data_IF_611789719070
#
_entry.id   IF_611789719070
#
_cell.length_a   1.000
_cell.length_b   1.000
_cell.length_c   1.000
_cell.angle_alpha   90.00
_cell.angle_beta   90.00
_cell.angle_gamma   90.00
#
_symmetry.space_group_name_H-M   'P 1'
#
loop_
_entity.id
_entity.type
_entity.pdbx_description
1 polymer ?
#
# COMPACT_ATOMS: atom_id res chain seq x y z
N UNK A 1 2.61 -16.16 17.38
CA UNK A 1 4.18 -15.83 17.53
C UNK A 1 4.83 -16.31 16.00
N UNK A 2 5.10 -16.02 15.42
CA UNK A 2 5.79 -17.03 14.62
C UNK A 2 8.13 -16.68 14.15
N UNK A 3 8.60 -17.63 14.20
CA UNK A 3 10.08 -17.17 14.57
C UNK A 3 10.79 -17.39 13.18
N UNK A 4 11.30 -16.60 12.70
CA UNK A 4 12.50 -16.99 11.34
C UNK A 4 13.81 -17.57 11.44
N UNK A 5 14.32 -18.22 10.81
CA UNK A 5 15.45 -18.68 11.36
C UNK A 5 15.92 -18.44 9.28
N UNK A 6 16.95 -17.36 9.60
CA UNK A 6 17.78 -16.91 8.17
C UNK A 6 19.27 -17.74 8.38
N UNK A 7 19.56 -17.52 6.72
CA UNK A 7 21.12 -17.56 6.64
C UNK A 7 22.00 -17.11 7.31
N UNK A 8 22.50 -17.14 8.28
CA UNK A 8 24.41 -16.50 8.23
C UNK A 8 25.20 -17.33 7.99
N UNK A 9 26.51 -16.63 7.55
CA UNK A 9 27.51 -17.53 7.00
C UNK A 9 27.85 -18.31 8.33
N UNK A 10 27.35 -19.43 7.77
CA UNK A 10 27.71 -20.75 9.02
C UNK A 10 28.34 -21.16 8.06
N UNK A 11 28.85 -22.81 8.34
CA UNK A 11 29.16 -23.58 7.48
C UNK A 11 27.37 -24.73 7.48
N UNK A 12 27.51 -25.95 7.19
CA UNK A 12 26.36 -26.68 7.00
C UNK A 12 25.81 -27.34 8.20
N UNK A 13 27.14 -27.76 9.02
CA UNK A 13 26.51 -28.15 9.93
C UNK A 13 26.31 -27.30 11.58
N UNK A 14 26.63 -26.23 11.14
CA UNK A 14 26.88 -25.25 12.04
C UNK A 14 24.92 -24.89 12.00
N UNK A 15 25.01 -24.47 10.57
CA UNK A 15 23.13 -23.94 10.05
C UNK A 15 22.14 -24.82 10.42
N UNK A 16 22.28 -26.08 10.75
CA UNK A 16 21.96 -27.36 11.03
C UNK A 16 21.21 -27.21 12.76
N UNK A 17 22.64 -27.08 13.00
CA UNK A 17 22.39 -26.87 14.55
C UNK A 17 21.60 -25.66 15.57
N UNK A 18 22.16 -24.55 14.53
CA UNK A 18 21.42 -23.32 14.78
C UNK A 18 19.85 -23.39 14.80
N UNK A 19 19.69 -24.19 13.38
CA UNK A 19 18.10 -24.58 13.04
C UNK A 19 17.70 -25.52 14.51
N UNK A 20 17.98 -26.41 15.05
CA UNK A 20 17.73 -27.10 15.92
C UNK A 20 17.63 -26.74 17.57
N UNK A 21 18.23 -25.61 18.04
CA UNK A 21 18.55 -24.92 19.01
C UNK A 21 17.36 -23.42 18.63
N UNK A 22 17.11 -23.18 17.78
CA UNK A 22 16.27 -21.82 17.78
C UNK A 22 15.12 -23.03 17.84
N UNK A 23 14.64 -24.27 17.10
CA UNK A 23 13.29 -24.88 17.66
C UNK A 23 13.13 -25.14 18.85
N UNK A 24 14.28 -25.97 19.67
CA UNK A 24 14.52 -26.22 21.42
C UNK A 24 14.00 -25.11 21.79
N UNK A 25 14.67 -23.91 21.71
CA UNK A 25 14.61 -22.98 22.32
C UNK A 25 13.00 -22.30 22.57
N UNK A 26 12.55 -22.25 21.01
CA UNK A 26 11.04 -22.25 21.15
C UNK A 26 10.12 -22.86 22.04
N UNK A 27 10.06 -23.77 21.47
CA UNK A 27 9.72 -25.06 22.02
C UNK A 27 9.72 -24.78 23.71
N UNK A 28 10.55 -24.62 24.21
CA UNK A 28 10.69 -24.38 25.96
C UNK A 28 10.44 -23.17 26.56
N UNK A 29 9.77 -22.27 25.70
CA UNK A 29 8.85 -21.15 26.07
C UNK A 29 7.56 -21.66 25.96
N UNK A 30 7.23 -22.01 24.25
CA UNK A 30 5.72 -22.28 23.96
C UNK A 30 5.66 -23.32 23.08
N UNK A 31 5.12 -24.42 23.44
CA UNK A 31 4.73 -25.60 22.13
C UNK A 31 3.91 -25.29 21.21
N UNK A 32 3.30 -24.36 21.31
CA UNK A 32 2.03 -23.72 20.39
C UNK A 32 2.83 -22.69 19.47
N UNK A 33 4.14 -22.08 19.85
CA UNK A 33 4.44 -21.46 18.79
C UNK A 33 5.17 -22.36 17.54
N UNK A 34 5.09 -21.77 16.43
CA UNK A 34 5.38 -23.00 15.13
C UNK A 34 7.15 -22.09 14.22
N UNK A 35 7.78 -22.82 13.79
CA UNK A 35 8.70 -22.55 13.16
C UNK A 35 8.38 -22.12 11.68
N UNK A 36 8.80 -21.38 10.91
CA UNK A 36 8.70 -21.07 9.36
C UNK A 36 9.99 -20.93 8.68
N UNK A 37 10.58 -21.55 7.70
CA UNK A 37 11.44 -21.26 7.03
C UNK A 37 11.49 -22.07 5.34
N UNK A 38 12.80 -22.31 4.64
CA UNK A 38 13.92 -21.76 5.22
C UNK A 38 14.57 -20.12 4.59
N UNK A 39 13.37 -19.54 3.97
CA UNK A 39 13.96 -18.09 4.00
C UNK A 39 14.75 -17.72 2.08
N UNK A 40 14.43 -18.76 1.34
CA UNK A 40 15.73 -18.89 0.39
C UNK A 40 15.04 -19.41 -0.65
N UNK A 41 15.68 -19.64 -2.01
CA UNK A 41 15.63 -19.78 -3.11
C UNK A 41 15.88 -21.62 -2.57
N UNK A 42 14.24 -22.04 -3.02
CA UNK A 42 14.63 -23.37 -3.45
C UNK A 42 14.73 -24.24 -4.37
N UNK A 43 15.96 -24.27 -4.49
CA UNK A 43 16.78 -25.08 -5.71
C UNK A 43 17.03 -26.43 -4.72
N UNK A 44 16.94 -27.64 -5.84
CA UNK A 44 17.10 -28.53 -4.64
C UNK A 44 18.93 -28.90 -4.66
N UNK A 45 19.71 -28.13 -4.83
CA UNK A 45 20.90 -27.62 -4.92
C UNK A 45 21.54 -27.00 -3.99
N UNK A 46 20.66 -25.69 -3.21
CA UNK A 46 21.31 -25.21 -2.46
C UNK A 46 21.21 -25.55 -0.96
N UNK A 47 22.61 -26.10 -0.79
CA UNK A 47 23.18 -26.69 0.49
C UNK A 47 22.09 -26.05 1.66
N UNK A 48 22.00 -24.93 2.10
CA UNK A 48 20.97 -24.79 3.15
C UNK A 48 19.85 -24.86 3.11
N UNK A 49 19.19 -23.97 2.08
CA UNK A 49 17.58 -24.44 2.07
C UNK A 49 17.19 -26.08 1.87
N UNK A 50 17.80 -26.81 1.52
CA UNK A 50 17.36 -28.40 0.75
C UNK A 50 17.88 -29.03 2.28
N UNK A 51 18.95 -28.71 2.94
CA UNK A 51 19.32 -29.48 4.36
C UNK A 51 18.00 -28.82 5.49
N UNK A 52 17.68 -27.50 5.49
CA UNK A 52 16.32 -27.34 6.20
C UNK A 52 15.52 -27.94 6.01
N UNK A 53 14.73 -28.10 4.97
CA UNK A 53 13.70 -29.28 4.33
C UNK A 53 13.50 -30.29 4.56
N UNK A 54 14.80 -30.63 4.60
CA UNK A 54 15.33 -31.83 5.11
C UNK A 54 14.98 -32.45 6.18
N UNK A 55 15.66 -31.64 7.28
CA UNK A 55 15.79 -31.48 8.64
C UNK A 55 14.55 -31.64 9.02
N UNK A 56 13.39 -30.86 8.64
CA UNK A 56 12.21 -30.45 9.60
C UNK A 56 11.54 -31.85 8.86
N UNK A 57 11.45 -31.90 7.64
CA UNK A 57 10.71 -33.44 7.24
C UNK A 57 11.10 -34.79 8.23
N UNK A 58 12.36 -34.94 8.73
CA UNK A 58 12.75 -36.12 9.03
C UNK A 58 12.57 -35.99 10.52
N UNK A 59 12.31 -34.55 11.13
CA UNK A 59 12.03 -34.09 12.95
C UNK A 59 10.78 -33.93 12.82
N UNK A 60 9.75 -34.02 12.43
CA UNK A 60 8.69 -33.11 12.09
C UNK A 60 7.82 -32.86 13.82
N UNK A 61 7.68 -33.60 14.75
CA UNK A 61 7.57 -33.27 15.97
C UNK A 61 9.12 -32.23 16.44
N UNK A 62 9.59 -31.83 16.27
CA UNK A 62 10.44 -31.38 16.36
C UNK A 62 10.62 -29.55 15.42
N UNK A 63 10.31 -29.82 14.38
CA UNK A 63 10.92 -28.52 13.51
C UNK A 63 8.70 -27.79 13.97
N UNK A 64 7.76 -28.70 13.67
CA UNK A 64 6.48 -28.22 13.92
C UNK A 64 5.99 -27.26 12.41
N UNK A 65 6.56 -27.42 11.61
CA UNK A 65 7.06 -26.23 10.41
C UNK A 65 5.09 -26.12 9.73
N UNK A 66 4.67 -24.99 10.21
CA UNK A 66 3.44 -24.52 9.36
C UNK A 66 3.85 -23.80 8.14
N UNK A 67 4.15 -23.02 7.46
CA UNK A 67 4.55 -22.26 6.36
C UNK A 67 6.32 -22.88 5.89
N UNK A 68 6.31 -22.81 4.85
CA UNK A 68 7.59 -23.02 3.89
C UNK A 68 7.50 -21.54 3.37
N UNK A 69 8.44 -21.40 3.75
CA UNK A 69 9.15 -19.86 3.42
C UNK A 69 10.11 -19.55 2.06
N UNK A 70 10.09 -18.71 0.71
CA UNK A 70 11.10 -18.71 -0.04
C UNK A 70 11.10 -17.88 -0.73
N UNK A 71 11.96 -17.34 -1.22
CA UNK A 71 12.31 -16.00 -2.02
C UNK A 71 12.54 -16.26 -3.84
N UNK A 72 11.51 -15.88 -4.46
CA UNK A 72 11.67 -16.16 -5.70
C UNK A 72 11.21 -14.18 -6.03
N UNK A 73 12.42 -13.71 -7.01
CA UNK A 73 11.94 -12.66 -7.58
C UNK A 73 12.19 -12.60 -8.75
N UNK A 74 11.49 -11.77 -9.73
CA UNK A 74 11.42 -11.33 -10.97
C UNK A 74 10.51 -11.15 -11.58
N UNK A 75 10.14 -10.67 -12.61
CA UNK A 75 9.12 -10.49 -13.35
C UNK A 75 7.68 -11.08 -12.81
N UNK A 76 6.25 -10.75 -12.76
CA UNK A 76 5.47 -11.46 -12.45
C UNK A 76 4.76 -12.72 -12.67
N UNK A 77 5.16 -12.88 -13.73
CA UNK A 77 4.76 -14.27 -14.67
C UNK A 77 5.44 -15.35 -14.19
N UNK A 78 7.38 -14.78 -14.08
CA UNK A 78 8.40 -15.60 -13.45
C UNK A 78 7.90 -16.07 -11.74
N UNK A 79 7.63 -14.90 -10.67
CA UNK A 79 7.30 -15.28 -9.85
C UNK A 79 6.41 -16.17 -9.64
N UNK A 80 5.17 -16.39 -10.56
CA UNK A 80 3.88 -17.04 -10.58
C UNK A 80 4.48 -19.01 -10.82
N UNK A 81 5.04 -18.83 -12.14
CA UNK A 81 6.22 -20.24 -12.12
C UNK A 81 7.10 -20.67 -11.25
N UNK A 82 7.48 -19.68 -10.97
CA UNK A 82 8.39 -20.22 -10.09
C UNK A 82 7.71 -21.17 -8.38
N UNK A 83 7.10 -20.60 -7.99
CA UNK A 83 6.32 -20.89 -6.99
C UNK A 83 5.03 -22.29 -7.59
N UNK A 84 4.88 -22.43 -8.18
CA UNK A 84 4.06 -23.67 -9.04
C UNK A 84 5.23 -25.02 -8.96
N UNK A 85 6.26 -24.32 -9.19
CA UNK A 85 7.83 -25.42 -9.59
C UNK A 85 8.05 -25.75 -8.11
N UNK A 86 7.96 -24.85 -7.38
CA UNK A 86 8.39 -25.42 -5.96
C UNK A 86 7.39 -26.25 -5.17
N UNK A 87 5.92 -25.65 -5.37
CA UNK A 87 5.16 -27.04 -5.17
C UNK A 87 5.66 -27.98 -5.07
N UNK A 88 5.85 -28.57 -6.90
CA UNK A 88 5.85 -29.54 -7.80
C UNK A 88 6.58 -30.49 -6.99
N UNK A 89 8.14 -30.08 -6.46
CA UNK A 89 9.03 -30.20 -6.20
C UNK A 89 9.26 -30.72 -4.99
N UNK A 90 8.78 -29.62 -3.93
CA UNK A 90 8.31 -30.11 -2.22
C UNK A 90 7.84 -31.38 -2.57
N UNK A 91 6.72 -31.51 -3.19
CA UNK A 91 5.33 -32.85 -3.00
C UNK A 91 6.43 -34.39 -3.22
N UNK A 92 7.43 -33.66 -4.59
CA UNK A 92 8.24 -35.15 -4.97
C UNK A 92 9.15 -35.42 -3.80
N UNK A 93 9.91 -33.91 -3.20
CA UNK A 93 11.03 -35.08 -2.95
C UNK A 93 10.60 -34.55 -1.12
N UNK A 94 9.96 -34.53 -0.44
CA UNK A 94 9.05 -34.22 0.44
C UNK A 94 7.59 -34.44 0.72
N UNK A 95 6.96 -34.98 0.44
CA UNK A 95 5.30 -36.08 0.49
C UNK A 95 5.02 -35.46 1.94
N UNK A 96 5.72 -35.60 3.09
CA UNK A 96 4.86 -35.46 4.05
C UNK A 96 4.91 -33.93 4.06
N UNK A 97 5.08 -33.07 3.46
CA UNK A 97 4.79 -31.52 3.25
C UNK A 97 3.52 -31.23 2.52
N UNK A 98 2.99 -32.36 2.32
CA UNK A 98 1.68 -31.89 1.31
C UNK A 98 0.56 -31.57 2.12
N UNK A 99 0.07 -30.35 1.52
CA UNK A 99 -1.29 -29.16 2.51
C UNK A 99 -0.60 -28.47 3.23
N UNK A 100 0.97 -28.15 3.73
CA UNK A 100 1.80 -27.17 4.09
C UNK A 100 1.60 -26.23 2.71
N UNK A 101 0.80 -25.00 3.45
CA UNK A 101 0.99 -23.96 2.66
C UNK A 101 2.53 -22.89 2.53
N UNK A 102 2.82 -22.77 1.55
CA UNK A 102 3.74 -21.40 1.44
C UNK A 102 3.89 -20.03 1.25
N UNK A 103 4.96 -19.37 1.33
CA UNK A 103 5.17 -17.94 1.42
C UNK A 103 6.17 -17.20 0.61
N UNK A 104 6.31 -16.59 -0.25
CA UNK A 104 6.72 -16.03 -0.86
C UNK A 104 7.28 -14.24 -0.14
N UNK A 105 8.05 -14.22 0.82
CA UNK A 105 8.64 -12.85 1.71
C UNK A 105 9.77 -12.08 1.07
N UNK A 106 9.95 -12.35 -0.19
CA UNK A 106 10.59 -10.99 -0.87
C UNK A 106 9.94 -11.27 -2.94
N UNK A 107 8.99 -11.24 -2.76
CA UNK A 107 8.55 -11.30 -4.26
C UNK A 107 8.74 -9.59 -4.96
N UNK A 108 10.00 -9.99 -5.15
CA UNK A 108 10.15 -8.38 -6.17
C UNK A 108 10.69 -9.02 -7.54
N UNK A 109 10.34 -7.65 -8.03
CA UNK A 109 10.54 -7.58 -9.60
C UNK A 109 12.30 -7.95 -10.10
N UNK A 110 13.13 -7.66 -9.18
CA UNK A 110 14.49 -7.65 -9.46
C UNK A 110 15.12 -7.50 -7.98
N UNK A 111 16.23 -8.37 -7.82
CA UNK A 111 17.16 -8.04 -7.24
C UNK A 111 17.86 -7.20 -6.86
N UNK A 112 18.54 -6.75 -5.31
CA UNK A 112 19.11 -5.32 -4.81
C UNK A 112 18.06 -4.30 -4.92
N UNK A 113 17.59 -4.18 -3.81
CA UNK A 113 16.79 -3.06 -3.18
C UNK A 113 17.48 -1.34 -3.79
N UNK A 114 19.09 -1.40 -3.58
CA UNK A 114 19.57 0.01 -3.21
C UNK A 114 19.90 0.50 -5.07
N UNK A 115 19.65 -0.68 -5.64
CA UNK A 115 19.94 -0.42 -7.47
C UNK A 115 18.91 0.69 -8.09
N UNK A 116 19.58 1.91 -8.72
CA UNK A 116 18.49 3.03 -9.24
C UNK A 116 18.17 2.30 -10.57
N UNK A 117 16.89 2.41 -10.65
CA UNK A 117 16.63 2.21 -11.87
C UNK A 117 15.04 2.61 -11.84
N UNK A 118 14.87 3.58 -13.16
CA UNK A 118 13.38 4.50 -13.46
C UNK A 118 12.38 4.03 -12.86
N UNK A 119 12.23 2.85 -13.52
CA UNK A 119 10.58 1.86 -13.31
C UNK A 119 10.45 1.70 -12.21
N UNK A 120 11.51 2.20 -10.64
CA UNK A 120 10.96 1.66 -9.50
C UNK A 120 10.32 3.50 -8.79
N UNK A 121 10.36 4.60 -9.59
CA UNK A 121 10.09 5.91 -9.44
C UNK A 121 8.49 6.00 -9.33
N UNK A 122 7.73 5.32 -10.27
CA UNK A 122 6.82 5.46 -11.36
C UNK A 122 6.08 4.55 -10.54
N UNK A 123 4.54 4.78 -11.49
CA UNK A 123 3.81 3.64 -12.00
C UNK A 123 4.26 2.29 -12.37
N UNK A 124 5.30 2.02 -13.22
CA UNK A 124 5.41 1.02 -13.63
C UNK A 124 6.29 0.22 -13.17
N UNK A 125 6.33 0.10 -11.46
CA UNK A 125 6.62 -0.76 -10.35
C UNK A 125 5.37 -1.00 -9.17
N UNK A 126 4.63 -0.09 -9.26
CA UNK A 126 3.02 -0.03 -8.84
C UNK A 126 2.15 -0.95 -9.51
N UNK A 127 2.50 -1.24 -10.96
CA UNK A 127 1.63 -2.03 -11.66
C UNK A 127 1.96 -3.22 -11.69
N UNK A 128 3.43 -3.46 -11.67
CA UNK A 128 3.80 -4.87 -11.38
C UNK A 128 3.08 -5.25 -9.77
N UNK A 129 3.37 -4.64 -9.11
CA UNK A 129 2.91 -5.11 -7.65
C UNK A 129 1.31 -5.24 -7.75
N UNK A 130 0.21 -4.51 -8.81
CA UNK A 130 -0.82 -4.47 -8.67
C UNK A 130 -1.17 -6.16 -9.65
N UNK A 131 -0.78 -6.25 -10.90
CA UNK A 131 -0.53 -7.60 -11.62
C UNK A 131 -0.24 -8.95 -10.60
N UNK A 132 0.79 -8.80 -9.52
CA UNK A 132 0.75 -9.89 -8.51
C UNK A 132 -0.41 -10.37 -8.17
N UNK A 133 -1.39 -9.78 -7.57
CA UNK A 133 -2.80 -9.68 -7.16
C UNK A 133 -3.76 -10.72 -7.71
N UNK A 134 -3.70 -10.43 -8.89
CA UNK A 134 -4.05 -11.34 -9.82
C UNK A 134 -3.69 -12.48 -10.51
N UNK A 135 -1.92 -12.74 -10.55
CA UNK A 135 -1.36 -14.21 -10.98
C UNK A 135 -1.89 -14.57 -9.90
N UNK A 136 -1.63 -14.19 -8.40
CA UNK A 136 -1.58 -15.37 -7.44
C UNK A 136 -3.32 -15.33 -6.82
N UNK A 137 -4.66 -14.74 -7.00
CA UNK A 137 -5.66 -15.01 -7.12
C UNK A 137 -5.41 -16.58 -8.40
N UNK A 138 -4.94 -16.00 -9.43
CA UNK A 138 -5.31 -17.23 -10.38
C UNK A 138 -4.50 -18.35 -10.09
N UNK A 139 -3.61 -18.75 -9.12
CA UNK A 139 -2.88 -19.72 -9.32
C UNK A 139 -2.41 -19.92 -8.00
N UNK A 140 -3.02 -19.36 -6.80
CA UNK A 140 -2.59 -19.79 -5.37
C UNK A 140 -3.19 -21.13 -5.28
N UNK A 141 -4.17 -21.49 -6.07
CA UNK A 141 -4.94 -23.55 -5.61
C UNK A 141 -3.81 -24.50 -6.03
N UNK A 142 -2.44 -23.80 -7.12
CA UNK A 142 -1.90 -24.56 -7.66
C UNK A 142 -0.74 -24.59 -6.99
N UNK A 143 -0.38 -23.32 -5.81
CA UNK A 143 0.88 -23.49 -5.33
C UNK A 143 0.67 -23.21 -4.09
N UNK A 144 -0.89 -23.27 -2.83
CA UNK A 144 -0.97 -23.28 -1.21
C UNK A 144 -0.03 -22.02 -1.34
N UNK A 145 -0.18 -21.04 -1.96
CA UNK A 145 0.77 -19.85 -1.62
C UNK A 145 -0.49 -19.16 -0.49
N UNK A 146 -0.24 -18.82 1.07
CA UNK A 146 -0.56 -18.23 2.03
C UNK A 146 -0.54 -16.79 2.08
N UNK A 147 0.55 -16.04 1.60
CA UNK A 147 1.16 -15.15 1.57
C UNK A 147 2.00 -14.36 0.78
N UNK A 148 2.12 -13.24 0.02
CA UNK A 148 3.25 -12.57 -0.82
C UNK A 148 3.80 -11.31 -0.13
N UNK A 149 5.05 -11.20 0.24
CA UNK A 149 5.30 -9.92 0.70
C UNK A 149 6.34 -9.41 -0.64
N UNK A 150 6.50 -7.66 -0.73
CA UNK A 150 7.28 -7.44 -1.24
C UNK A 150 8.20 -6.16 -0.45
N UNK A 151 9.39 -6.81 -0.86
CA UNK A 151 10.59 -5.99 0.54
C UNK A 151 10.94 -4.78 0.23
N UNK A 152 10.22 -3.57 0.11
CA UNK A 152 10.49 -2.59 -0.12
C UNK A 152 9.83 -1.35 0.87
N UNK A 153 10.10 -1.64 2.10
CA UNK A 153 10.65 -1.01 3.41
C UNK A 153 12.13 -0.40 3.82
N UNK A 154 12.29 -0.40 2.79
CA UNK A 154 14.09 0.13 2.59
C UNK A 154 13.83 2.26 2.16
N UNK A 155 14.86 2.47 3.29
CA UNK A 155 15.22 3.91 3.17
C UNK A 155 15.89 3.96 2.07
N UNK A 156 15.69 5.03 1.17
CA UNK A 156 16.47 5.29 -0.17
C UNK A 156 18.16 5.87 0.33
N UNK A 157 18.04 5.98 -0.41
CA UNK A 157 19.78 6.73 -0.41
C UNK A 157 20.26 7.52 -1.66
N UNK A 158 20.73 9.14 -1.33
CA UNK A 158 20.72 10.14 -2.30
C UNK A 158 22.29 9.49 -3.23
N UNK A 159 22.03 9.97 -4.29
CA UNK A 159 21.31 10.93 -4.57
C UNK A 159 19.72 10.07 -5.57
N UNK A 160 19.92 9.03 -5.18
CA UNK A 160 18.69 8.11 -6.33
C UNK A 160 17.91 8.19 -5.34
N UNK A 161 16.34 8.97 -4.86
CA UNK A 161 15.84 9.35 -4.42
C UNK A 161 14.38 8.63 -4.28
N UNK A 162 14.08 8.34 -5.27
CA UNK A 162 13.23 8.08 -5.89
C UNK A 162 13.04 6.31 -6.59
N UNK A 163 14.67 6.50 -7.14
CA UNK A 163 14.70 5.25 -7.83
C UNK A 163 14.82 3.65 -8.05
N UNK A 164 15.14 4.04 -6.21
CA UNK A 164 15.37 2.69 -5.34
C UNK A 164 13.75 2.11 -5.13
N UNK A 165 14.71 1.00 -4.86
CA UNK A 165 13.10 -0.24 -3.74
C UNK A 165 12.40 0.26 -2.96
N UNK A 166 11.29 0.79 -2.90
CA UNK A 166 11.32 1.85 -1.38
C UNK A 166 9.34 1.91 -1.18
N UNK A 167 8.98 2.21 -0.43
CA UNK A 167 7.52 2.92 -0.50
C UNK A 167 7.36 4.11 -0.69
N UNK A 168 8.35 4.98 -0.02
CA UNK A 168 8.60 6.05 0.25
C UNK A 168 10.02 6.82 -0.06
N UNK A 169 10.20 7.99 -0.64
CA UNK A 169 11.21 8.56 -1.28
C UNK A 169 11.13 9.74 0.04
N UNK A 170 12.72 9.47 0.82
CA UNK A 170 13.21 10.18 2.14
C UNK A 170 14.22 11.45 0.89
N UNK A 171 13.93 12.52 1.69
CA UNK A 171 14.50 13.71 1.14
C UNK A 171 15.58 13.76 2.73
N UNK A 172 16.77 13.80 2.71
CA UNK A 172 17.41 14.92 3.56
C UNK A 172 17.74 16.20 4.03
N UNK A 173 16.96 17.07 4.43
CA UNK A 173 16.54 18.88 4.29
C UNK A 173 18.02 18.93 5.43
N UNK A 174 18.84 19.54 4.30
CA UNK A 174 19.84 20.10 5.43
C UNK A 174 20.16 21.52 4.90
N UNK A 175 19.66 21.95 6.36
CA UNK A 175 19.33 23.77 6.72
C UNK A 175 19.63 24.12 7.83
N UNK A 176 19.39 25.12 8.86
CA UNK A 176 19.56 25.34 9.87
C UNK A 176 19.14 23.87 11.25
N UNK A 177 18.35 23.76 10.53
CA UNK A 177 17.57 22.60 11.42
C UNK A 177 17.98 20.97 10.24
N UNK A 178 18.49 20.46 10.54
CA UNK A 178 18.58 18.32 9.39
C UNK A 178 17.37 18.04 9.96
N UNK A 179 16.21 17.66 9.27
CA UNK A 179 15.35 17.24 8.79
C UNK A 179 15.15 16.25 7.76
N UNK A 180 14.04 15.15 8.15
CA UNK A 180 13.51 14.01 7.14
C UNK A 180 11.87 14.61 6.55
N UNK A 181 12.11 14.23 5.57
CA UNK A 181 10.67 14.55 4.38
C UNK A 181 10.55 13.35 3.55
N UNK A 182 9.16 12.92 3.69
CA UNK A 182 8.71 11.53 3.03
C UNK A 182 7.63 11.98 2.15
N UNK A 183 7.53 11.29 1.02
CA UNK A 183 6.94 11.39 0.24
C UNK A 183 6.73 10.14 -0.40
N UNK A 184 5.16 9.83 -0.60
CA UNK A 184 4.22 8.26 -0.85
C UNK A 184 4.67 8.47 -2.20
N UNK A 185 5.48 6.68 -2.72
CA UNK A 185 5.65 6.92 -3.81
C UNK A 185 4.88 6.12 -4.68
N UNK A 186 4.20 5.86 -5.57
CA UNK A 186 2.92 5.11 -6.22
C UNK A 186 2.66 3.63 -6.13
N UNK A 187 3.89 2.75 -5.27
CA UNK A 187 4.39 2.14 -4.94
C UNK A 187 3.99 1.60 -3.33
N UNK A 188 3.60 3.12 -2.35
CA UNK A 188 2.50 2.75 -1.04
C UNK A 188 0.93 3.21 -1.99
N UNK A 189 0.86 4.20 -3.10
CA UNK A 189 -0.05 4.43 -2.87
C UNK A 189 -1.04 3.05 -3.66
N UNK A 190 -0.31 1.88 -4.34
CA UNK A 190 -1.01 0.56 -5.12
C UNK A 190 -1.45 -0.35 -3.65
N UNK A 191 -0.54 -0.11 -2.60
CA UNK A 191 -1.22 -1.02 -1.44
C UNK A 191 -2.29 -0.43 -1.02
N UNK A 192 -2.35 0.79 -0.64
CA UNK A 192 -3.84 1.31 -0.30
C UNK A 192 -5.14 1.26 -0.97
N UNK A 193 -4.64 0.84 -2.41
CA UNK A 193 -5.70 0.47 -3.30
C UNK A 193 -6.00 -0.66 -3.52
N UNK A 194 -4.85 -1.95 -3.18
CA UNK A 194 -5.63 -3.09 -2.65
C UNK A 194 -5.94 -3.56 -1.35
N UNK A 195 -5.51 -2.56 -0.33
CA UNK A 195 -6.53 -2.77 0.82
C UNK A 195 -7.72 -2.69 0.99
N UNK A 196 -8.53 -1.82 -0.78
CA UNK A 196 -9.67 -2.19 -0.53
C UNK A 196 -10.43 -3.10 -1.27
N UNK A 197 -9.92 -4.23 -1.49
CA UNK A 197 -9.88 -5.59 -1.62
C UNK A 197 -11.05 -6.06 -1.13
N UNK A 198 -11.57 -7.17 -0.88
CA UNK A 198 -12.39 -8.22 0.13
C UNK A 198 -12.34 -9.79 -0.33
N UNK A 199 -12.77 -10.85 0.50
CA UNK A 199 -12.35 -11.96 1.06
C UNK A 199 -12.90 -13.08 -0.27
N UNK A 200 -13.79 -12.49 -0.70
CA UNK A 200 -14.16 -13.29 -1.81
C UNK A 200 -14.27 -13.17 -3.03
N UNK A 201 -13.71 -13.87 -4.19
CA UNK A 201 -13.38 -13.38 -5.53
C UNK A 201 -14.44 -13.40 -6.01
N UNK A 202 -15.41 -12.37 -7.16
CA UNK A 202 -16.55 -12.53 -8.29
C UNK A 202 -15.73 -12.93 -9.51
N UNK A 203 -16.68 -14.18 -9.85
CA UNK A 203 -16.26 -14.16 -11.17
C UNK A 203 -17.23 -13.05 -12.55
N UNK A 204 -16.56 -12.57 -12.82
CA UNK A 204 -16.45 -11.46 -14.13
C UNK A 204 -16.46 -12.26 -15.67
N UNK A 205 -17.75 -12.20 -16.25
CA UNK A 205 -17.57 -12.69 -17.69
C UNK A 205 -16.63 -11.56 -18.47
N UNK A 206 -15.75 -12.64 -19.59
CA UNK A 206 -14.90 -11.76 -20.55
C UNK A 206 -15.01 -11.91 -21.96
N UNK A 207 -15.88 -10.50 -22.33
CA UNK A 207 -15.42 -10.16 -23.53
C UNK A 207 -13.76 -10.06 -23.71
N UNK A 208 -13.27 -10.48 -24.82
CA UNK A 208 -11.86 -9.89 -25.61
C UNK A 208 -11.23 -8.82 -25.10
N UNK A 209 -10.58 -9.20 -24.10
CA UNK A 209 -9.69 -8.02 -23.25
C UNK A 209 -8.36 -7.76 -23.95
N UNK A 210 -7.89 -6.53 -24.15
CA UNK A 210 -6.11 -6.72 -23.87
C UNK A 210 -5.36 -7.47 -23.82
N UNK A 211 -4.23 -8.58 -24.00
CA UNK A 211 -3.54 -9.15 -22.48
C UNK A 211 -2.81 -8.66 -21.47
N UNK A 212 -2.72 -7.15 -21.80
CA UNK A 212 -1.71 -6.03 -21.05
C UNK A 212 -2.63 -5.72 -19.93
N UNK A 213 -4.32 -5.81 -19.93
CA UNK A 213 -5.31 -5.73 -19.00
C UNK A 213 -5.18 -7.15 -18.02
N UNK A 214 -5.01 -7.05 -16.95
CA UNK A 214 -5.63 -7.61 -16.09
C UNK A 214 -6.42 -7.32 -14.97
N UNK A 215 -7.72 -7.92 -13.88
CA UNK A 215 -8.62 -7.41 -13.13
C UNK A 215 -9.38 -8.69 -12.35
N UNK A 216 -9.01 -8.41 -10.91
CA UNK A 216 -9.59 -9.17 -9.70
C UNK A 216 -10.40 -8.41 -9.09
N UNK A 217 -12.11 -8.96 -9.14
CA UNK A 217 -13.39 -8.23 -8.36
C UNK A 217 -13.22 -9.25 -7.33
N UNK A 218 -13.41 -8.81 -6.22
CA UNK A 218 -13.64 -9.41 -4.90
C UNK A 218 -15.39 -8.33 -4.54
N UNK A 219 -15.76 -9.16 -3.38
CA UNK A 219 -16.62 -8.78 -2.54
C UNK A 219 -16.37 -9.05 -0.92
N UNK A 220 -16.88 -8.35 0.27
CA UNK A 220 -16.56 -8.37 1.29
C UNK A 220 -17.56 -9.58 1.90
N UNK A 221 -18.48 -10.03 1.36
CA UNK A 221 -19.56 -11.28 1.57
C UNK A 221 -20.13 -12.01 0.38
N UNK A 222 -20.18 -13.40 0.72
CA UNK A 222 -20.49 -14.16 -0.87
C UNK A 222 -21.91 -14.05 -1.22
N UNK A 223 -22.95 -13.74 0.37
CA UNK A 223 -24.24 -13.66 -0.01
C UNK A 223 -24.97 -12.34 0.12
N UNK A 224 -24.07 -11.60 0.85
CA UNK A 224 -25.19 -9.80 1.53
C UNK A 224 -23.65 -9.61 1.02
N UNK A 225 -22.80 -8.79 -0.36
CA UNK A 225 -21.92 -7.83 0.01
C UNK A 225 -22.35 -6.76 0.37
N UNK A 226 -21.98 -5.77 1.24
CA UNK A 226 -21.95 -4.62 1.72
C UNK A 226 -20.83 -3.61 0.39
N UNK A 227 -20.13 -4.28 0.42
CA UNK A 227 -18.88 -3.64 -0.85
C UNK A 227 -18.29 -4.61 -1.72
N UNK A 228 -18.12 -4.27 -3.41
CA UNK A 228 -17.63 -4.88 -3.94
C UNK A 228 -16.26 -3.64 -4.28
N UNK A 229 -15.14 -4.86 -5.12
CA UNK A 229 -13.95 -3.90 -5.27
C UNK A 229 -13.41 -4.83 -6.26
N UNK A 230 -12.78 -3.85 -7.45
CA UNK A 230 -12.39 -4.36 -7.94
C UNK A 230 -10.90 -3.63 -8.54
N UNK A 231 -9.50 -4.41 -8.32
CA UNK A 231 -8.06 -3.72 -9.27
C UNK A 231 -8.20 -4.01 -10.14
N UNK A 232 -8.21 -3.04 -11.40
CA UNK A 232 -7.61 -3.36 -12.45
C UNK A 232 -6.02 -3.19 -12.66
N UNK A 233 -5.87 -3.79 -13.52
CA UNK A 233 -3.85 -3.33 -14.26
C UNK A 233 -4.10 -3.20 -15.19
N UNK A 234 -3.44 -2.08 -16.09
CA UNK A 234 -2.53 -1.97 -17.22
C UNK A 234 -1.22 -2.37 -17.03
N UNK A 235 -0.42 -3.31 -17.54
CA UNK A 235 1.38 -3.76 -17.69
C UNK A 235 1.10 -4.31 -19.05
N UNK A 236 2.37 -3.85 -19.35
CA UNK A 236 3.03 -4.97 -20.30
C UNK A 236 4.15 -5.80 -19.55
N UNK A 237 4.01 -5.94 -18.09
CA UNK A 237 5.20 -6.10 -17.14
C UNK A 237 6.59 -5.98 -17.79
N UNK A 238 6.87 -5.14 -18.44
CA UNK A 238 8.36 -4.97 -18.98
C UNK A 238 8.64 -3.22 -18.37
N UNK A 239 9.66 -2.88 -18.55
CA UNK A 239 10.00 -1.43 -17.74
C UNK A 239 9.57 -0.16 -18.66
N UNK A 240 9.52 -0.32 -20.17
CA UNK A 240 8.49 0.42 -20.82
C UNK A 240 7.49 1.29 -20.33
N UNK A 241 7.24 2.39 -20.17
CA UNK A 241 6.10 3.18 -20.63
C UNK A 241 5.45 2.78 -22.21
N UNK A 242 3.92 2.52 -22.12
CA UNK A 242 3.33 2.32 -23.31
C UNK A 242 2.20 3.66 -23.27
N UNK A 243 2.47 5.15 -23.58
CA UNK A 243 1.57 5.89 -23.76
C UNK A 243 0.48 5.44 -24.29
N UNK A 244 0.00 4.58 -23.92
CA UNK A 244 -1.53 3.95 -25.23
C UNK A 244 -2.49 3.05 -23.61
N UNK A 245 -3.78 3.83 -23.79
CA UNK A 245 -4.67 3.35 -23.27
C UNK A 245 -5.81 2.87 -24.29
N UNK A 246 -6.31 2.06 -23.09
CA UNK A 246 -6.96 0.76 -23.96
C UNK A 246 -8.45 0.88 -22.95
N UNK A 247 -9.24 2.14 -23.85
CA UNK A 247 -10.92 1.56 -23.55
C UNK A 247 -11.58 0.14 -22.99
N UNK A 248 -12.16 0.60 -22.25
CA UNK A 248 -12.76 -0.66 -21.21
C UNK A 248 -14.36 -0.45 -20.59
N UNK A 249 -15.52 -1.28 -21.11
CA UNK A 249 -16.35 -1.16 -20.63
C UNK A 249 -16.67 -2.37 -19.29
N UNK A 250 -16.74 -1.19 -18.62
CA UNK A 250 -17.65 -2.48 -17.63
C UNK A 250 -18.96 -2.30 -17.02
N UNK A 251 -19.80 -3.48 -17.26
CA UNK A 251 -21.19 -3.26 -16.91
C UNK A 251 -21.11 -4.37 -15.37
N UNK A 252 -21.55 -3.86 -14.48
CA UNK A 252 -22.10 -4.37 -13.07
C UNK A 252 -23.89 -4.61 -13.24
N UNK A 253 -23.87 -5.40 -12.53
CA UNK A 253 -25.60 -5.71 -12.23
C UNK A 253 -25.22 -5.39 -10.65
N UNK A 254 -26.15 -4.68 -10.08
CA UNK A 254 -26.23 -4.52 -8.39
C UNK A 254 -26.57 -5.70 -7.82
N UNK A 255 -26.44 -6.01 -7.03
CA UNK A 255 -26.61 -6.99 -5.98
C UNK A 255 -27.99 -6.41 -5.82
N UNK A 256 -29.08 -7.98 -5.98
CA UNK A 256 -30.76 -7.14 -5.44
C UNK A 256 -30.31 -7.05 -3.93
N UNK A 257 -29.61 -7.36 -3.15
CA UNK A 257 -29.39 -7.22 -1.51
C UNK A 257 -29.39 -5.64 -1.40
N UNK A 258 -29.61 -4.66 -2.20
CA UNK A 258 -28.55 -3.12 -2.43
C UNK A 258 -29.33 -2.39 -2.84
N UNK A 259 -31.20 -2.93 -2.52
CA UNK A 259 -32.53 -2.45 -3.16
C UNK A 259 -31.73 -1.31 -4.06
N UNK A 260 -31.23 -1.76 -5.29
CA UNK A 260 -30.90 -0.69 -6.41
C UNK A 260 -30.54 0.68 -6.21
N UNK A 261 -30.04 0.99 -4.94
CA UNK A 261 -28.88 1.97 -4.57
C UNK A 261 -27.71 1.71 -4.39
N UNK A 262 -26.51 2.43 -5.30
CA UNK A 262 -24.81 1.64 -5.11
C UNK A 262 -24.27 2.99 -4.92
N UNK A 263 -23.61 3.39 -4.47
CA UNK A 263 -22.25 4.83 -4.61
C UNK A 263 -20.85 3.89 -4.77
N UNK A 264 -20.78 4.71 -6.01
CA UNK A 264 -19.34 3.95 -6.41
C UNK A 264 -18.22 5.07 -6.45
N UNK A 265 -16.81 4.53 -6.53
CA UNK A 265 -15.66 5.50 -6.53
C UNK A 265 -15.04 4.94 -7.42
N UNK A 266 -14.08 5.45 -8.24
CA UNK A 266 -13.16 5.10 -9.20
C UNK A 266 -11.66 5.68 -9.15
N UNK A 267 -10.51 5.31 -8.41
CA UNK A 267 -9.34 5.87 -7.68
C UNK A 267 -8.20 4.82 -9.07
N UNK A 268 -7.49 6.00 -9.69
CA UNK A 268 -6.43 5.32 -10.44
C UNK A 268 -4.93 6.36 -10.67
N UNK A 269 -4.38 4.70 -10.39
CA UNK A 269 -2.49 5.75 -10.44
C UNK A 269 -2.23 5.17 -11.87
N UNK A 270 -1.35 6.52 -12.46
CA UNK A 270 -1.37 6.68 -14.15
C UNK A 270 0.17 6.82 -13.94
N UNK A 271 1.13 6.77 -15.06
CA UNK A 271 2.10 7.76 -15.60
C UNK A 271 1.54 9.01 -16.33
N UNK A 272 0.28 8.60 -16.98
CA UNK A 272 -0.43 9.86 -17.48
C UNK A 272 -1.19 10.80 -16.40
N UNK A 273 -1.17 10.52 -15.12
CA UNK A 273 -1.14 11.50 -14.35
C UNK A 273 -0.05 11.85 -13.26
N UNK A 274 -0.48 12.94 -12.51
CA UNK A 274 0.55 14.01 -11.34
C UNK A 274 0.38 12.67 -10.94
N UNK A 275 2.31 12.47 -10.44
CA UNK A 275 2.95 11.44 -9.39
C UNK A 275 4.11 12.47 -8.74
N UNK A 276 4.74 11.77 -7.65
CA UNK A 276 5.71 12.74 -6.83
C UNK A 276 6.87 12.79 -7.53
N UNK A 277 7.43 11.58 -8.56
CA UNK A 277 8.71 11.27 -8.93
C UNK A 277 8.38 12.24 -10.19
N UNK A 278 7.37 12.72 -11.12
CA UNK A 278 7.70 13.34 -12.46
C UNK A 278 7.11 14.82 -11.51
N UNK A 279 6.58 15.04 -10.59
CA UNK A 279 6.77 16.66 -10.15
C UNK A 279 8.19 16.89 -10.09
N UNK A 280 8.58 16.25 -8.45
CA UNK A 280 9.98 16.50 -8.58
C UNK A 280 10.80 16.43 -9.65
N UNK A 281 10.84 15.77 -11.01
CA UNK A 281 11.67 16.17 -12.38
C UNK A 281 11.29 17.43 -12.67
N UNK A 282 9.78 17.27 -13.09
CA UNK A 282 9.22 19.09 -13.43
C UNK A 282 9.61 20.10 -12.28
N UNK A 283 10.53 19.83 -11.25
CA UNK A 283 10.83 20.89 -10.67
C UNK A 283 12.69 20.98 -10.42
N UNK A 284 13.32 20.27 -11.69
CA UNK A 284 14.38 20.25 -12.11
C UNK A 284 15.11 19.76 -11.01
N UNK A 285 14.82 18.49 -10.00
CA UNK A 285 15.45 17.13 -9.45
C UNK A 285 15.92 17.95 -7.84
N UNK A 286 15.62 19.18 -7.14
CA UNK A 286 16.08 19.52 -6.14
C UNK A 286 16.52 18.56 -4.97
N UNK A 287 18.46 19.04 -4.67
CA UNK A 287 18.51 18.20 -3.51
C UNK A 287 17.57 18.34 -2.65
N UNK A 288 17.32 19.43 -2.26
CA UNK A 288 16.41 20.24 -0.85
C UNK A 288 15.24 20.95 -1.39
N UNK A 289 14.24 20.60 -1.23
CA UNK A 289 12.78 20.82 -2.11
C UNK A 289 12.70 21.83 -0.68
N UNK A 290 12.53 23.08 -1.08
CA UNK A 290 11.80 24.11 -0.49
C UNK A 290 10.13 23.67 0.15
N UNK A 291 9.75 24.45 1.08
CA UNK A 291 8.36 24.01 1.49
C UNK A 291 7.89 24.25 0.23
N UNK A 292 7.01 25.25 -0.63
CA UNK A 292 6.63 25.28 -1.56
C UNK A 292 6.93 23.80 -3.01
N UNK A 293 7.77 23.56 -3.19
CA UNK A 293 8.38 22.40 -3.97
C UNK A 293 7.47 21.27 -3.31
N UNK A 294 8.39 20.80 -1.79
CA UNK A 294 7.35 19.63 -1.46
C UNK A 294 5.56 19.66 -1.13
N UNK A 295 5.22 21.05 -0.95
CA UNK A 295 3.78 20.99 -1.55
C UNK A 295 3.57 20.42 -2.78
N UNK A 296 4.16 20.70 -3.70
CA UNK A 296 3.88 20.62 -4.78
C UNK A 296 4.33 19.05 -5.05
N UNK A 297 4.59 18.50 -4.44
CA UNK A 297 5.04 17.21 -4.48
C UNK A 297 3.89 16.25 -3.78
N UNK A 298 4.08 16.58 -2.45
CA UNK A 298 3.04 15.72 -2.04
C UNK A 298 1.46 15.90 -2.53
N UNK A 299 1.04 17.06 -3.67
CA UNK A 299 0.16 17.07 -3.95
C UNK A 299 -0.08 16.31 -4.75
N UNK A 300 0.67 15.65 -5.13
CA UNK A 300 0.86 14.99 -6.24
C UNK A 300 0.53 13.27 -5.66
N UNK A 301 0.89 12.89 -4.81
CA UNK A 301 0.90 12.05 -4.06
C UNK A 301 -0.16 11.25 -4.59
N UNK A 302 -0.92 9.82 -3.96
CA UNK A 302 -1.82 9.19 -3.88
C UNK A 302 -2.75 8.91 -5.06
N UNK A 303 -3.59 8.26 -4.80
CA UNK A 303 -4.61 7.63 -6.30
C UNK A 303 -5.20 8.61 -6.97
N UNK A 304 -5.94 9.33 -7.95
CA UNK A 304 -6.47 10.08 -8.13
C UNK A 304 -7.85 9.50 -8.17
N UNK A 305 -9.37 10.61 -8.00
CA UNK A 305 -10.17 10.09 -7.68
C UNK A 305 -10.87 10.42 -9.60
N UNK A 306 -10.97 9.98 -10.19
CA UNK A 306 -11.33 9.89 -11.83
C UNK A 306 -12.82 9.54 -12.40
N UNK A 307 -13.84 8.79 -11.10
CA UNK A 307 -15.23 8.55 -11.26
C UNK A 307 -15.87 8.49 -10.23
N UNK A 308 -16.90 8.96 -9.91
CA UNK A 308 -17.55 8.67 -8.80
C UNK A 308 -19.31 8.90 -9.35
N UNK A 309 -20.10 8.45 -8.84
CA UNK A 309 -21.70 8.65 -8.60
C UNK A 309 -22.52 7.76 -8.14
N UNK A 310 -24.02 7.80 -8.46
CA UNK A 310 -24.97 6.87 -7.69
C UNK A 310 -24.86 6.30 -8.74
N UNK A 311 -25.90 4.90 -8.68
CA UNK A 311 -26.60 3.76 -9.44
C UNK A 311 -27.38 3.17 -9.33
N UNK A 312 -28.69 2.81 -9.88
CA UNK A 312 -29.40 1.72 -9.74
C UNK A 312 -29.76 0.72 -10.86
N UNK A 313 -29.63 -0.48 -10.59
CA UNK A 313 -29.81 -1.56 -11.41
C UNK A 313 -28.87 -1.90 -11.88
N UNK A 314 -28.08 -1.17 -12.76
CA UNK A 314 -26.91 -1.71 -13.31
C UNK A 314 -26.34 -0.33 -13.41
N UNK A 315 -24.46 -0.48 -13.54
CA UNK A 315 -23.56 0.05 -13.43
C UNK A 315 -23.05 0.18 -14.61
N UNK A 316 -22.37 0.70 -15.97
CA UNK A 316 -21.82 0.64 -16.43
C UNK A 316 -20.76 1.71 -17.06
N UNK A 317 -19.37 1.39 -16.31
CA UNK A 317 -18.57 2.34 -16.44
C UNK A 317 -17.33 2.42 -17.43
N UNK A 318 -17.11 3.30 -18.48
CA UNK A 318 -16.37 3.43 -19.55
C UNK A 318 -15.01 4.20 -18.83
N UNK A 319 -13.95 3.09 -18.88
CA UNK A 319 -12.54 3.29 -18.39
C UNK A 319 -10.89 3.36 -19.16
N UNK A 320 -10.79 4.64 -19.61
CA UNK A 320 -9.27 4.58 -20.04
C UNK A 320 -7.99 4.07 -19.46
N UNK A 321 -7.67 2.18 -19.63
CA UNK A 321 -6.78 1.77 -18.75
C UNK A 321 -5.48 1.97 -19.37
N UNK A 322 -4.16 2.59 -18.74
CA UNK A 322 -3.13 3.31 -19.75
C UNK A 322 -2.31 2.25 -19.07
N UNK A 323 -1.27 2.01 -19.81
CA UNK A 323 0.07 1.36 -19.87
C UNK A 323 1.10 2.01 -19.27
N UNK A 324 1.55 1.89 -17.95
CA UNK A 324 1.21 1.44 -16.73
C UNK A 324 0.20 2.28 -15.79
N UNK A 325 -0.64 1.28 -15.13
CA UNK A 325 -1.93 2.06 -14.45
C UNK A 325 -2.15 1.35 -13.39
N UNK A 326 -2.62 1.29 -12.39
CA UNK A 326 -3.95 0.48 -11.12
C UNK A 326 -5.04 1.49 -11.05
N UNK A 327 -5.60 0.56 -11.79
CA UNK A 327 -7.39 1.32 -11.39
C UNK A 327 -7.97 1.08 -9.92
N UNK A 328 -8.61 0.95 -9.12
CA UNK A 328 -9.62 0.52 -7.99
C UNK A 328 -10.89 1.16 -8.25
N UNK A 329 -11.84 0.12 -8.68
CA UNK A 329 -13.30 0.46 -8.92
C UNK A 329 -13.91 0.29 -7.51
N UNK A 330 -14.54 1.02 -6.61
CA UNK A 330 -14.98 0.39 -5.61
C UNK A 330 -16.84 0.90 -5.50
N UNK A 331 -17.16 -0.04 -4.96
CA UNK A 331 -18.81 -0.05 -5.30
C UNK A 331 -19.23 -0.29 -4.08
N UNK A 332 -20.62 -0.02 -3.31
CA UNK A 332 -20.51 0.06 -1.84
C UNK A 332 -22.20 0.17 -1.90
N UNK A 333 -22.86 -0.55 -1.05
CA UNK A 333 -24.21 -0.55 -0.34
C UNK A 333 -24.12 0.66 0.68
N UNK A 334 -25.17 1.56 1.05
CA UNK A 334 -25.47 2.02 2.30
C UNK A 334 -25.64 1.25 3.67
N UNK A 335 -24.47 1.32 4.56
CA UNK A 335 -24.77 0.43 6.21
C UNK A 335 -25.96 1.66 6.71
N UNK A 336 -26.57 1.23 7.93
CA UNK A 336 -27.07 1.86 9.04
C UNK A 336 -26.07 2.41 9.63
N UNK A 337 -24.93 1.46 9.87
CA UNK A 337 -23.96 1.79 11.34
C UNK A 337 -23.06 3.01 10.82
N UNK A 338 -22.92 3.58 9.73
CA UNK A 338 -22.44 4.64 9.61
C UNK A 338 -20.74 4.22 9.60
N UNK A 339 -19.52 5.32 9.31
CA UNK A 339 -17.92 5.32 10.17
C UNK A 339 -18.37 5.23 11.46
N UNK A 340 -17.12 4.58 11.59
CA UNK A 340 -16.79 4.03 13.51
C UNK A 340 -15.63 5.62 13.69
N UNK A 341 -15.65 5.76 14.51
CA UNK A 341 -14.88 6.84 15.65
C UNK A 341 -13.51 6.27 15.43
N UNK A 342 -12.40 7.23 14.60
CA UNK A 342 -11.39 6.97 14.60
C UNK A 342 -10.36 7.32 16.01
N UNK A 343 -9.43 6.12 15.86
CA UNK A 343 -8.92 5.85 17.58
C UNK A 343 -6.97 6.44 17.09
N UNK A 344 -6.63 6.80 18.58
CA UNK A 344 -4.79 6.95 17.89
C UNK A 344 -4.75 7.95 17.40
N UNK A 345 -4.82 8.82 17.73
CA UNK A 345 -4.31 10.13 16.61
C UNK A 345 -3.35 10.31 17.57
N UNK A 346 -2.07 10.82 16.56
CA UNK A 346 -0.55 11.05 17.28
C UNK A 346 -0.47 12.15 16.54
N UNK A 347 0.80 12.63 16.80
CA UNK A 347 1.27 14.27 16.34
C UNK A 347 2.79 13.53 16.25
N UNK A 348 3.51 13.88 15.04
CA UNK A 348 5.23 13.67 15.11
C UNK A 348 5.21 15.01 14.58
N UNK A 349 6.16 15.56 15.14
CA UNK A 349 7.27 16.85 14.78
C UNK A 349 7.79 16.27 13.68
N UNK A 350 8.31 17.08 12.80
CA UNK A 350 8.75 17.08 11.72
C UNK A 350 10.15 18.18 11.20
N UNK A 351 9.60 19.55 11.45
CA UNK A 351 10.54 20.47 11.67
C UNK A 351 9.36 21.76 11.96
N UNK A 352 10.25 22.86 12.24
CA UNK A 352 9.22 23.87 12.73
C UNK A 352 7.90 24.38 11.34
N UNK A 353 6.85 24.59 12.15
CA UNK A 353 5.78 24.46 11.64
C UNK A 353 5.35 23.41 10.58
N UNK A 354 5.96 22.36 10.62
CA UNK A 354 5.23 21.12 10.01
C UNK A 354 5.53 19.66 11.16
N UNK A 355 4.06 19.01 11.10
CA UNK A 355 3.91 18.02 11.84
C UNK A 355 3.27 16.99 10.80
N UNK A 356 3.55 15.92 11.47
CA UNK A 356 2.82 14.50 10.76
C UNK A 356 1.79 14.21 11.22
N UNK A 357 0.27 13.88 11.37
CA UNK A 357 -0.81 13.57 12.08
C UNK A 357 -1.02 11.87 11.60
N UNK A 358 -1.03 10.55 12.22
CA UNK A 358 -1.40 9.22 12.11
C UNK A 358 -2.55 9.11 13.39
N UNK A 359 -3.25 7.95 12.58
CA UNK A 359 -4.57 8.01 13.01
C UNK A 359 -4.46 6.00 13.05
N UNK A 360 -5.55 5.35 13.89
CA UNK A 360 -5.86 4.23 13.23
C UNK A 360 -7.51 4.18 13.20
N UNK A 361 -7.95 3.54 12.04
CA UNK A 361 -9.29 3.30 11.54
C UNK A 361 -9.48 2.35 11.93
N UNK A 362 -10.57 1.35 12.09
CA UNK A 362 -11.20 0.37 12.82
C UNK A 362 -11.14 -0.47 11.36
N UNK A 363 -10.25 -1.33 11.12
CA UNK A 363 -10.22 -2.09 9.54
C UNK A 363 -11.53 -3.15 9.46
N UNK A 364 -12.49 -3.75 10.43
CA UNK A 364 -13.28 -4.90 10.36
C UNK A 364 -14.58 -3.82 9.54
N UNK A 365 -15.04 -2.62 9.71
CA UNK A 365 -16.23 -2.37 9.86
C UNK A 365 -15.96 -1.01 8.57
N UNK A 366 -15.12 -0.47 8.40
CA UNK A 366 -15.57 0.85 7.70
C UNK A 366 -14.45 0.83 6.29
N UNK A 367 -15.30 -0.11 5.76
CA UNK A 367 -14.97 -0.47 4.19
C UNK A 367 -15.07 0.42 2.97
N UNK A 368 -15.61 1.82 3.09
CA UNK A 368 -16.67 2.38 2.66
C UNK A 368 -15.97 3.81 2.50
N UNK A 369 -14.97 4.31 3.16
CA UNK A 369 -14.49 5.38 3.47
C UNK A 369 -14.27 6.36 2.75
N UNK A 370 -15.00 7.71 1.99
CA UNK A 370 -14.45 8.11 1.21
C UNK A 370 -12.88 9.25 1.71
N UNK A 371 -12.87 9.57 2.90
CA UNK A 371 -11.76 10.58 3.21
C UNK A 371 -11.76 10.64 4.72
N UNK A 372 -10.69 10.74 5.51
CA UNK A 372 -10.43 11.67 6.83
C UNK A 372 -10.63 13.08 6.66
N UNK A 373 -11.28 13.61 7.50
CA UNK A 373 -11.55 15.38 7.86
C UNK A 373 -10.31 15.20 8.54
N UNK A 374 -9.71 16.15 8.45
CA UNK A 374 -8.56 16.58 9.75
C UNK A 374 -8.98 17.57 9.68
N UNK A 375 -9.07 17.86 11.05
CA UNK A 375 -9.45 19.14 11.76
C UNK A 375 -8.51 20.06 12.62
N UNK A 376 -7.75 21.48 12.92
CA UNK A 376 -7.46 21.86 13.36
C UNK A 376 -7.74 23.59 13.86
N UNK A 377 -7.66 23.42 15.61
CA UNK A 377 -7.44 24.95 16.62
C UNK A 377 -6.77 24.89 16.80
N UNK A 378 -6.15 26.48 16.53
CA UNK A 378 -4.76 27.07 16.61
C UNK A 378 -4.95 27.30 17.90
N UNK A 379 -3.62 27.29 18.71
CA UNK A 379 -3.82 27.47 20.24
C UNK A 379 -4.49 29.27 20.11
N UNK A 380 -5.13 29.76 20.96
CA UNK A 380 -6.22 31.14 20.66
C UNK A 380 -7.08 31.23 20.00
N UNK A 381 -7.38 30.29 19.01
CA UNK A 381 -8.48 30.19 18.33
C UNK A 381 -9.86 29.74 18.88
N UNK A 382 -11.21 30.28 18.39
CA UNK A 382 -12.04 29.44 19.12
C UNK A 382 -13.23 28.62 18.07
N UNK A 383 -12.35 28.28 16.95
CA UNK A 383 -12.88 27.33 16.08
C UNK A 383 -12.03 26.00 15.32
N UNK A 384 -12.39 24.86 15.25
CA UNK A 384 -11.75 23.96 14.42
C UNK A 384 -12.22 24.27 13.19
N UNK A 385 -10.94 24.15 12.35
CA UNK A 385 -10.73 24.71 10.65
C UNK A 385 -10.30 23.27 10.04
N UNK A 386 -10.89 22.86 8.76
CA UNK A 386 -10.35 21.48 8.61
C UNK A 386 -9.01 22.65 7.40
N UNK A 387 -7.74 20.92 7.50
CA UNK A 387 -6.41 21.63 6.73
C UNK A 387 -6.28 20.19 6.07
N UNK A 388 -7.15 19.81 5.75
CA UNK A 388 -6.58 18.82 4.55
C UNK A 388 -7.56 19.05 3.88
N UNK A 389 -7.04 19.47 2.25
CA UNK A 389 -7.86 20.30 1.03
C UNK A 389 -8.43 19.17 0.13
N UNK A 390 -7.16 17.48 0.36
CA UNK A 390 -7.28 16.88 -0.56
C UNK A 390 -7.98 15.18 0.01
N UNK A 391 -8.83 15.04 -0.48
CA UNK A 391 -9.26 12.93 0.14
C UNK A 391 -8.59 12.29 0.15
N UNK A 392 -8.38 11.97 1.30
CA UNK A 392 -7.66 10.77 1.38
C UNK A 392 -8.15 9.43 2.44
N UNK A 393 -7.65 8.45 1.56
CA UNK A 393 -7.59 7.03 2.73
C UNK A 393 -6.85 6.50 3.31
N UNK A 394 -5.74 7.19 3.29
CA UNK A 394 -4.48 7.09 4.12
C UNK A 394 -4.81 7.31 5.18
N UNK A 395 -4.18 6.61 6.79
CA UNK A 395 -4.63 7.06 7.73
C UNK A 395 -3.53 7.96 8.39
N UNK A 396 -3.02 9.09 7.78
CA UNK A 396 -2.00 9.75 7.94
C UNK A 396 -2.28 11.01 7.15
N UNK A 397 -2.10 12.30 7.77
CA UNK A 397 -1.79 13.60 6.67
C UNK A 397 -0.39 14.59 7.61
N UNK A 398 0.31 15.03 6.92
CA UNK A 398 1.53 15.90 6.77
C UNK A 398 0.78 17.42 6.97
N UNK A 399 0.61 18.31 7.59
CA UNK A 399 0.78 19.10 8.08
C UNK A 399 1.82 20.28 7.82
N UNK A 400 1.34 21.31 7.18
CA UNK A 400 2.27 22.47 6.51
C UNK A 400 1.67 23.71 6.47
N UNK A 401 2.53 24.12 8.01
CA UNK A 401 1.40 25.70 8.46
C UNK A 401 1.68 26.85 7.70
N UNK A 402 2.89 27.11 7.29
CA UNK A 402 3.63 28.41 6.83
C UNK A 402 2.80 28.30 5.28
N UNK A 403 2.71 27.39 5.07
CA UNK A 403 2.44 27.29 3.36
C UNK A 403 0.87 27.92 3.06
N UNK A 404 -0.03 27.20 4.40
CA UNK A 404 -1.37 28.06 4.19
C UNK A 404 -0.85 29.48 4.91
N UNK A 405 -0.61 29.91 5.89
CA UNK A 405 -0.39 31.16 6.01
C UNK A 405 0.24 32.03 4.93
N UNK A 406 0.89 31.58 3.97
CA UNK A 406 1.34 32.24 2.62
C UNK A 406 0.02 32.39 1.60
N UNK A 407 -0.39 31.66 1.53
CA UNK A 407 -1.68 31.51 0.74
C UNK A 407 -3.23 32.62 1.19
N UNK A 408 -2.96 32.65 2.88
CA UNK A 408 -4.06 33.12 3.30
C UNK A 408 -3.79 34.70 2.87
N UNK A 409 -2.69 35.00 3.28
CA UNK A 409 -2.18 35.94 3.17
C UNK A 409 -2.10 36.89 1.87
N UNK A 410 -1.91 35.81 0.78
CA UNK A 410 -1.92 36.21 -0.67
C UNK A 410 -3.55 36.30 -1.10
N UNK A 411 -4.27 35.59 -0.63
CA UNK A 411 -5.67 35.85 -0.53
C UNK A 411 -6.36 37.32 -0.13
N UNK A 412 -6.16 37.31 1.12
CA UNK A 412 -6.16 38.92 1.75
C UNK A 412 -5.71 40.36 1.63
N UNK A 413 -4.08 40.16 0.83
CA UNK A 413 -3.77 41.28 0.23
C UNK A 413 -4.29 41.83 -0.84
N UNK A 414 -5.11 41.15 -1.84
CA UNK A 414 -6.52 41.58 -2.62
C UNK A 414 -7.74 42.00 -2.30
N UNK A 415 -7.76 42.35 -0.70
CA UNK A 415 -8.64 42.73 0.03
C UNK A 415 -8.54 43.78 1.22
N UNK A 416 -7.79 44.78 0.70
CA UNK A 416 -6.90 45.37 1.59
C UNK A 416 -7.01 45.43 3.00
N UNK A 417 -5.81 45.50 3.68
CA UNK A 417 -5.48 46.09 5.23
C UNK A 417 -5.08 44.60 5.71
N UNK A 418 -4.19 44.33 5.97
CA UNK A 418 -3.20 43.90 7.30
C UNK A 418 -1.30 44.02 7.18
N UNK A 419 -0.71 45.12 7.19
CA UNK A 419 0.20 45.24 8.03
C UNK A 419 0.73 44.39 9.22
N UNK A 420 0.60 43.53 9.23
CA UNK A 420 1.53 42.13 10.34
C UNK A 420 2.46 41.89 8.92
N UNK A 421 4.14 41.86 9.67
CA UNK A 421 5.29 41.34 9.40
C UNK A 421 5.41 41.06 10.28
N UNK A 422 5.21 39.71 10.66
CA UNK A 422 5.65 38.42 12.11
C UNK A 422 7.19 38.45 11.96
N UNK A 423 7.58 39.87 13.28
CA UNK A 423 9.00 40.03 13.54
C UNK A 423 9.92 38.66 14.09
N UNK A 424 8.56 37.42 14.75
CA UNK A 424 8.94 36.56 15.46
C UNK A 424 8.46 35.65 14.55
N UNK A 425 8.94 34.54 13.92
CA UNK A 425 8.26 33.53 13.41
C UNK A 425 7.21 32.38 14.56
N UNK A 426 6.10 32.62 14.83
CA UNK A 426 5.27 32.03 15.64
C UNK A 426 5.29 30.33 15.41
N UNK A 427 4.86 29.74 16.28
CA UNK A 427 4.90 28.07 15.21
C UNK A 427 3.63 27.91 15.39
N UNK A 428 2.91 28.20 14.04
CA UNK A 428 1.73 28.00 13.41
C UNK A 428 0.86 26.46 13.76
N UNK A 429 1.83 25.71 14.24
CA UNK A 429 0.76 24.25 14.16
C UNK A 429 0.77 23.80 15.96
N UNK A 430 0.90 24.94 16.70
CA UNK A 430 0.49 24.60 18.00
C UNK A 430 -1.25 24.47 18.10
N UNK A 431 -1.52 24.08 18.68
CA UNK A 431 -2.96 23.96 19.05
C UNK A 431 -3.86 22.65 19.14
N UNK A 432 -5.09 22.11 19.04
CA UNK A 432 -5.39 20.73 19.02
C UNK A 432 -6.21 20.39 17.42
N UNK A 433 -5.72 19.11 17.32
CA UNK A 433 -5.95 18.18 16.28
C UNK A 433 -7.03 17.15 16.50
N UNK A 434 -8.24 17.26 15.59
CA UNK A 434 -8.91 16.09 15.78
C UNK A 434 -9.32 15.43 14.53
N UNK A 435 -9.82 14.16 13.95
CA UNK A 435 -10.16 13.95 13.38
C UNK A 435 -11.21 12.68 12.86
N UNK A 436 -11.94 13.05 11.58
CA UNK A 436 -13.30 11.75 11.17
C UNK A 436 -13.62 11.41 9.78
N UNK A 437 -13.88 10.22 10.22
CA UNK A 437 -14.29 9.38 9.10
C UNK A 437 -15.51 9.45 8.12
N UNK A 438 -15.24 9.34 6.80
CA UNK A 438 -16.88 10.41 6.20
C UNK A 438 -17.06 8.97 5.31
N UNK A 439 -17.76 8.75 5.46
CA UNK A 439 -18.55 7.52 4.44
C UNK A 439 -18.65 7.95 2.81
N UNK A 440 -19.01 7.12 1.86
CA UNK A 440 -19.72 7.59 0.12
C UNK A 440 -21.00 8.34 0.23
N UNK A 441 -21.56 8.28 1.56
CA UNK A 441 -22.96 8.79 1.92
C UNK A 441 -22.62 10.15 2.58
N UNK A 442 -21.57 10.66 2.96
CA UNK A 442 -21.21 12.06 3.51
C UNK A 442 -21.49 11.43 5.22
N UNK A 443 -21.87 10.23 5.59
CA UNK A 443 -22.27 10.30 6.82
C UNK A 443 -20.78 10.24 7.46
N UNK A 444 -20.58 10.74 9.02
CA UNK A 444 -19.46 10.93 9.77
C UNK A 444 -19.56 10.07 11.09
N UNK A 445 -18.18 9.51 11.40
CA UNK A 445 -18.21 9.10 12.38
C UNK A 445 -18.06 10.45 13.31
N UNK A 446 -18.46 9.99 14.88
CA UNK A 446 -17.65 10.76 15.75
C UNK A 446 -16.28 10.87 15.47
N UNK A 447 -15.95 12.64 16.44
CA UNK A 447 -14.31 12.89 16.49
C UNK A 447 -13.48 12.06 17.21
N UNK A 448 -12.38 11.66 16.72
CA UNK A 448 -11.41 11.34 17.53
C UNK A 448 -11.28 12.19 18.89
N UNK A 449 -10.81 11.41 20.12
CA UNK A 449 -10.01 12.52 20.94
C UNK A 449 -9.38 13.68 20.38
N UNK A 450 -9.39 14.60 20.92
CA UNK A 450 -8.66 15.80 20.94
C UNK A 450 -7.42 15.65 21.06
N UNK A 451 -6.17 16.37 20.31
CA UNK A 451 -4.90 16.14 20.91
C UNK A 451 -4.41 17.76 20.65
N UNK A 452 -3.75 17.75 21.73
CA UNK A 452 -3.41 18.84 21.76
C UNK A 452 -1.49 19.17 21.34
N UNK A 453 -1.29 19.97 20.53
CA UNK A 453 0.50 19.47 20.01
C UNK A 453 1.08 20.77 20.90
#
# INVERSE_FOLDING_TARGET
MNVYIGCSVLSLSKYLNYIKECTVGIHKVSKSFTVMGPAGVLKPWTNYSASFLKFCHEKQTLCNLTYITYHQKGYPMYIKDGAIKYRNNLNKLYPKFAGLQMANDEADTMTGWWKATPWREDVRYASKMGRMVYLLYKSAWKADINFTSFDNSFLNQEPFTFEQRTLLARFTINHDTSHHQFFEKPSYSVMGLMQMLGDYVITARRHRINKNVTYVFTSVSKNAPSRISGIIVGTNDFDMNEDKSTAILFKFNVPETWKNEVKYAVYMISNLLPHPAKTFHDLNNPSSPSAYQRKLIRNSQGPHLISQGIAKGQINLSLNISNPSVTLINMCHITSQGPIKVTNLLAINITFNEVLLIWKDNDNVNSCIKTYIVQFQREGSDSFIRINNKDTFFCHFHYAAQEDFLNYFTYKNNSQHLNYIPNEIDELTRGKYRVVAVDYWDQKSEFSDELYY
#
